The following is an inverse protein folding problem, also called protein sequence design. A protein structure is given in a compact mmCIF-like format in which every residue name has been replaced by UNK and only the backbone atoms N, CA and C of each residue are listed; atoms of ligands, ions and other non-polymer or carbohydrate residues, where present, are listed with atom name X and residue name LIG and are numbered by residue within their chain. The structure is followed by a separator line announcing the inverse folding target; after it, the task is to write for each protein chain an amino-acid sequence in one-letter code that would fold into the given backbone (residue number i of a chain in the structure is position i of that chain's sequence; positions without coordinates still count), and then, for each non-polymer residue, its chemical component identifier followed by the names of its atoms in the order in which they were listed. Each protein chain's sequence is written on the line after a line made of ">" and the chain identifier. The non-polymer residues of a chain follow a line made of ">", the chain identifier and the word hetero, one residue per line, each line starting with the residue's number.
data_IF_286261378470
#
_entry.id   IF_286261378470
#
_cell.length_a   1.000
_cell.length_b   1.000
_cell.length_c   1.000
_cell.angle_alpha   90.00
_cell.angle_beta   90.00
_cell.angle_gamma   90.00
#
_symmetry.space_group_name_H-M   'P 1'
#
loop_
_entity.id
_entity.type
_entity.pdbx_description
1 polymer ?
#
# COMPACT_ATOMS: atom_id res chain seq x y z
N UNK A 1 8.94 -0.24 -10.32
CA UNK A 1 8.46 -1.02 -9.44
C UNK A 1 6.55 -0.86 -9.80
N UNK A 2 5.78 -1.69 -9.63
CA UNK A 2 4.03 -1.74 -10.13
C UNK A 2 3.86 -1.85 -8.50
N UNK A 3 3.03 -1.00 -7.72
CA UNK A 3 2.36 -1.13 -6.58
C UNK A 3 0.87 -1.13 -6.57
N UNK A 4 -0.32 -1.67 -5.91
CA UNK A 4 -1.50 -1.67 -5.93
C UNK A 4 -1.82 -2.09 -4.59
N UNK A 5 -2.84 -1.13 -3.87
CA UNK A 5 -3.22 -1.29 -2.74
C UNK A 5 -4.77 -1.14 -2.77
N UNK A 6 -5.84 -2.23 -2.36
CA UNK A 6 -7.25 -2.52 -2.09
C UNK A 6 -7.41 -2.68 -0.72
N UNK A 7 -8.59 -2.06 -0.64
CA UNK A 7 -8.68 -1.54 0.78
C UNK A 7 -10.54 -1.78 1.16
N UNK A 8 -10.76 -2.64 1.84
CA UNK A 8 -12.43 -2.77 2.28
C UNK A 8 -12.34 -1.50 3.43
N UNK A 9 -13.44 -0.85 3.91
CA UNK A 9 -13.69 -0.16 4.64
C UNK A 9 -15.63 -0.47 4.99
N UNK A 10 -15.40 -0.54 6.64
CA UNK A 10 -16.56 -1.00 7.47
C UNK A 10 -16.97 -0.01 8.35
N UNK A 11 -18.13 0.51 8.44
CA UNK A 11 -17.90 1.88 9.75
C UNK A 11 -16.95 2.90 10.11
N UNK A 12 -16.62 3.35 8.78
CA UNK A 12 -15.54 4.26 8.84
C UNK A 12 -13.98 3.61 9.42
N UNK A 13 -13.47 2.62 9.22
CA UNK A 13 -12.46 1.63 9.91
C UNK A 13 -12.39 0.86 8.40
N UNK A 14 -10.75 0.81 8.65
CA UNK A 14 -10.30 0.13 7.54
C UNK A 14 -10.53 -1.86 7.96
N UNK A 15 -11.32 -2.73 7.49
CA UNK A 15 -11.33 -4.15 7.74
C UNK A 15 -10.49 -4.81 7.21
N UNK A 16 -10.02 -4.40 5.89
CA UNK A 16 -9.47 -5.20 4.95
C UNK A 16 -8.33 -4.56 4.22
N UNK A 17 -6.91 -4.81 3.90
CA UNK A 17 -6.16 -4.57 3.25
C UNK A 17 -5.37 -5.38 2.18
N UNK A 18 -4.77 -5.28 1.02
CA UNK A 18 -4.57 -6.28 0.10
C UNK A 18 -3.65 -5.23 -0.64
N UNK A 19 -1.99 -5.48 -0.36
CA UNK A 19 -1.78 -5.39 -1.24
C UNK A 19 -0.69 -5.55 -2.35
N UNK A 20 -0.27 -5.53 -3.75
CA UNK A 20 -0.14 -6.73 -4.45
C UNK A 20 1.14 -5.53 -5.42
N UNK A 21 2.58 -5.64 -5.11
CA UNK A 21 3.88 -5.02 -5.48
C UNK A 21 4.08 -5.91 -6.21
N UNK A 22 4.83 -5.46 -7.36
CA UNK A 22 5.82 -6.28 -7.81
C UNK A 22 6.78 -5.52 -8.70
N UNK A 23 8.30 -5.90 -8.23
CA UNK A 23 9.31 -5.19 -8.18
C UNK A 23 10.27 -5.35 -7.49
N UNK A 24 10.94 -4.50 -6.99
CA UNK A 24 11.67 -4.95 -5.72
C UNK A 24 11.45 -5.38 -4.60
N UNK A 25 12.21 -6.19 -3.42
CA UNK A 25 11.99 -6.65 -2.66
C UNK A 25 11.46 -5.16 -1.06
N UNK A 26 12.05 -4.42 -1.80
CA UNK A 26 11.68 -3.06 -0.91
C UNK A 26 10.34 -2.82 -0.73
N UNK A 27 9.88 -2.91 -2.23
CA UNK A 27 8.37 -2.23 -2.27
C UNK A 27 7.49 -3.34 -1.98
N UNK A 28 7.91 -4.83 -1.94
CA UNK A 28 7.29 -5.72 -1.62
C UNK A 28 6.93 -5.56 0.21
N UNK A 29 8.41 -5.37 0.75
CA UNK A 29 8.46 -5.67 2.42
C UNK A 29 7.53 -3.94 2.41
N UNK A 30 7.35 -3.20 2.10
CA UNK A 30 6.80 -2.10 2.34
C UNK A 30 5.47 -1.88 2.27
N UNK A 31 5.39 -2.17 1.39
CA UNK A 31 3.64 -2.94 1.08
C UNK A 31 2.94 -3.62 2.47
N UNK A 32 3.43 -4.97 2.60
CA UNK A 32 3.31 -5.60 3.49
C UNK A 32 3.24 -4.88 5.01
N UNK A 33 4.06 -4.26 5.32
CA UNK A 33 4.38 -3.25 6.89
C UNK A 33 3.33 -2.30 6.55
N UNK A 34 2.79 -1.79 5.14
CA UNK A 34 2.16 -0.85 5.09
C UNK A 34 0.43 -1.50 5.55
N UNK A 35 -0.15 -2.61 4.82
CA UNK A 35 -0.92 -3.07 5.33
C UNK A 35 -1.22 -3.56 6.91
N UNK A 36 -0.14 -3.90 7.49
CA UNK A 36 -0.90 -4.55 8.66
C UNK A 36 -0.68 -3.24 9.65
N UNK A 37 0.42 -2.24 9.18
CA UNK A 37 -0.01 -0.59 9.95
C UNK A 37 -1.76 -0.24 10.13
N UNK A 38 -1.99 -0.42 8.95
CA UNK A 38 -3.32 0.32 8.48
C UNK A 38 -4.37 -0.88 8.80
N UNK A 39 -4.38 -1.98 9.45
CA UNK A 39 -5.47 -2.88 9.57
C UNK A 39 -6.48 -2.27 11.16
N UNK A 40 -7.44 -2.11 11.11
CA UNK A 40 -8.31 -1.35 11.86
C UNK A 40 -7.70 -0.37 12.34
N UNK A 41 -7.39 0.46 11.31
CA UNK A 41 -7.32 1.98 11.90
C UNK A 41 -8.46 3.04 11.56
N UNK A 42 -8.76 3.77 11.46
CA UNK A 42 -9.83 4.67 10.69
C UNK A 42 -9.16 5.32 9.41
N UNK A 43 -9.82 5.63 8.63
CA UNK A 43 -9.35 6.33 7.20
C UNK A 43 -9.00 7.63 7.46
N UNK A 44 -8.78 8.47 8.57
CA UNK A 44 -8.38 9.89 8.75
C UNK A 44 -6.81 9.14 9.84
N UNK A 45 -6.71 8.05 10.57
CA UNK A 45 -5.52 7.45 10.97
C UNK A 45 -4.88 7.25 9.90
N UNK A 46 -5.35 6.54 8.56
CA UNK A 46 -4.43 5.47 7.84
C UNK A 46 -3.76 6.74 6.39
N UNK A 47 -4.61 7.97 6.59
CA UNK A 47 -4.47 9.12 5.91
C UNK A 47 -3.04 9.81 6.17
N UNK A 48 -2.74 9.43 7.94
CA UNK A 48 -1.54 10.20 8.35
C UNK A 48 -0.52 9.41 8.77
N UNK A 49 -0.31 8.25 8.07
CA UNK A 49 0.79 7.47 7.73
C UNK A 49 1.77 7.96 7.14
N UNK A 50 2.91 8.23 7.24
CA UNK A 50 4.11 8.89 6.79
C UNK A 50 5.11 7.85 6.88
N UNK A 51 6.35 8.12 5.92
CA UNK A 51 7.68 7.46 5.30
C UNK A 51 8.26 6.77 6.59
N UNK A 52 8.37 7.48 7.41
CA UNK A 52 9.20 7.29 8.75
C UNK A 52 8.65 6.27 9.20
N UNK A 53 7.13 5.99 9.70
CA UNK A 53 6.85 5.15 10.03
C UNK A 53 7.06 3.65 9.60
N UNK A 54 6.99 3.85 7.95
CA UNK A 54 7.44 2.93 7.90
C UNK A 54 9.12 2.22 7.64
N UNK A 55 9.23 3.39 7.48
CA UNK A 55 11.02 3.19 7.63
C UNK A 55 11.37 2.24 9.05
N UNK A 56 11.01 2.97 9.84
CA UNK A 56 11.12 2.16 11.48
C UNK A 56 10.70 1.20 11.27
N UNK A 57 9.48 1.08 10.64
CA UNK A 57 8.81 -0.28 10.69
C UNK A 57 9.70 -1.56 10.21
N UNK A 58 10.16 -1.29 9.11
CA UNK A 58 11.16 -2.11 8.47
C UNK A 58 12.91 -2.31 9.36
N UNK A 59 12.57 -1.76 10.29
CA UNK A 59 14.16 -1.30 10.62
C UNK A 59 15.07 -0.53 10.05
N UNK A 60 14.78 0.11 9.20
CA UNK A 60 15.62 1.29 8.58
C UNK A 60 15.98 0.50 7.09
N UNK A 61 15.42 1.81 6.04
CA UNK A 61 15.80 1.49 4.88
C UNK A 61 16.75 2.47 4.25
N UNK A 62 17.85 1.70 3.70
CA UNK A 62 18.93 2.56 2.91
C UNK A 62 18.33 3.86 2.20
N UNK A 63 19.13 4.78 2.50
CA UNK A 63 18.73 5.80 1.29
C UNK A 63 18.22 5.57 -0.12
N UNK A 64 18.78 5.13 -0.39
CA UNK A 64 18.75 4.57 -1.72
C UNK A 64 17.55 3.72 -2.63
N UNK A 65 16.80 3.55 -1.63
CA UNK A 65 15.71 2.29 -1.66
C UNK A 65 14.54 3.51 -1.06
N UNK A 66 14.59 4.20 -0.50
CA UNK A 66 13.28 4.96 0.18
C UNK A 66 12.07 5.83 -1.02
N UNK A 67 12.25 5.47 -1.97
CA UNK A 67 11.62 5.93 -3.37
C UNK A 67 10.53 4.83 -3.07
N UNK A 68 10.69 3.36 -2.59
CA UNK A 68 9.36 2.32 -2.30
C UNK A 68 8.61 2.73 -1.11
N UNK A 69 9.00 3.29 -0.28
CA UNK A 69 8.15 4.27 1.09
C UNK A 69 7.21 4.91 0.51
N UNK A 70 7.94 6.05 -0.45
CA UNK A 70 7.24 7.25 -0.81
C UNK A 70 6.00 6.63 -2.15
N UNK A 71 6.62 5.66 -2.19
CA UNK A 71 5.02 4.84 -3.40
C UNK A 71 3.98 4.58 -2.95
N UNK A 72 4.86 3.42 -1.92
CA UNK A 72 3.36 3.22 -0.77
C UNK A 72 2.33 4.28 -0.26
N UNK A 73 2.91 5.43 0.45
CA UNK A 73 2.24 6.80 0.64
C UNK A 73 1.11 7.12 -0.59
N UNK A 74 1.62 7.05 -1.90
CA UNK A 74 1.16 7.81 -3.26
C UNK A 74 0.52 6.89 -3.07
N UNK A 75 0.21 5.30 -3.72
CA UNK A 75 -0.84 4.90 -3.48
C UNK A 75 -2.17 4.42 -2.73
N UNK A 76 -1.53 4.62 -1.55
CA UNK A 76 -2.24 4.65 -0.48
C UNK A 76 -3.10 6.25 -0.02
N UNK A 77 -2.85 7.12 -0.72
CA UNK A 77 -3.67 8.37 -0.69
C UNK A 77 -4.13 8.10 -1.57
N UNK A 78 -4.37 7.44 -3.15
CA UNK A 78 -4.85 7.22 -3.91
C UNK A 78 -5.93 6.02 -3.99
N UNK A 79 -5.81 5.23 -2.72
CA UNK A 79 -6.53 4.39 -2.19
C UNK A 79 -7.61 4.92 -1.71
N UNK A 80 -7.23 5.62 -0.41
CA UNK A 80 -8.17 5.89 0.43
C UNK A 80 -8.82 7.41 -0.26
N UNK A 81 -8.21 7.84 -1.10
CA UNK A 81 -9.37 8.91 -2.23
C UNK A 81 -11.03 8.27 -2.20
N UNK A 82 -12.16 9.21 -2.44
CA UNK A 82 -12.94 8.71 -2.78
C UNK A 82 -13.60 8.02 -3.84
N UNK A 83 -13.51 6.61 -3.73
CA UNK A 83 -14.44 5.66 -4.56
C UNK A 83 -15.30 5.33 -3.46
N UNK A 84 -16.46 6.06 -4.07
CA UNK A 84 -17.74 5.58 -3.18
C UNK A 84 -18.06 4.60 -4.93
N UNK A 85 -18.18 3.46 -4.37
CA UNK A 85 -18.95 2.21 -5.44
C UNK A 85 -17.60 2.14 -7.06
N UNK A 86 -16.36 2.07 -6.52
CA UNK A 86 -15.90 1.29 -7.85
C UNK A 86 -15.38 -0.31 -7.89
N UNK A 87 -15.97 -1.08 -8.87
CA UNK A 87 -15.43 -2.38 -8.52
C UNK A 87 -14.09 -2.22 -8.31
N UNK A 88 -13.35 -3.22 -7.49
CA UNK A 88 -11.90 -3.72 -7.23
C UNK A 88 -11.42 -3.40 -8.31
N UNK A 89 -9.88 -2.78 -8.76
CA UNK A 89 -9.71 -3.03 -10.15
C UNK A 89 -9.35 -4.05 -10.95
N UNK A 90 -10.04 -3.81 -11.98
CA UNK A 90 -9.62 -5.45 -12.49
C UNK A 90 -8.66 -6.25 -12.87
N UNK A 91 -8.11 -7.61 -12.20
CA UNK A 91 -7.08 -7.96 -12.76
C UNK A 91 -6.67 -8.49 -13.86
N UNK A 92 -6.38 -7.30 -14.64
CA UNK A 92 -5.71 -7.55 -15.66
C UNK A 92 -4.51 -8.58 -15.56
N UNK A 93 -4.77 -9.98 -16.24
CA UNK A 93 -3.90 -11.19 -15.76
C UNK A 93 -2.28 -10.47 -16.26
N UNK A 94 -1.45 -10.78 -14.69
CA UNK A 94 0.29 -10.59 -15.04
C UNK A 94 0.11 -10.97 -16.32
N UNK A 95 0.70 -10.09 -17.30
CA UNK A 95 1.60 -11.08 -18.56
C UNK A 95 2.74 -11.47 -18.22
N UNK A 96 2.58 -12.79 -17.61
CA UNK A 96 4.08 -13.48 -17.64
C UNK A 96 4.56 -13.66 -18.98
N UNK A 97 5.41 -12.76 -19.10
CA UNK A 97 5.98 -12.82 -20.50
C UNK A 97 6.87 -13.87 -20.10
N UNK A 98 7.18 -15.17 -20.62
CA UNK A 98 8.66 -16.28 -20.70
C UNK A 98 8.86 -14.96 -21.68
N UNK A 99 10.70 -14.88 -20.75
CA UNK A 99 11.61 -14.76 -21.55
C UNK A 99 12.48 -16.44 -21.55
#
# INVERSE_FOLDING_TARGET
>A
DRMRLEFLVAEGRVRELRGQAFGCGAAVAAASVATELLQGLTVTEARNLNAFQLDRALGGVPPAKRHALLMVLQCLAEALGPRIGAPPPQEKPLQTNPQ
#
